data_IF_601217516470
#
_entry.id   IF_601217516470
#
_cell.length_a   1.000
_cell.length_b   1.000
_cell.length_c   1.000
_cell.angle_alpha   90.00
_cell.angle_beta   90.00
_cell.angle_gamma   90.00
#
_symmetry.space_group_name_H-M   'P 1'
#
loop_
_entity.id
_entity.type
_entity.pdbx_description
1 polymer ?
#
# COMPACT_ATOMS: atom_id res chain seq x y z
N UNK A 1 -5.40 54.08 -28.51
CA UNK A 1 -6.99 53.97 -29.10
C UNK A 1 -6.79 52.46 -28.95
N UNK A 2 -7.76 51.72 -27.96
CA UNK A 2 -8.18 50.59 -28.04
C UNK A 2 -9.16 49.47 -29.01
N UNK A 3 -8.04 48.37 -29.33
CA UNK A 3 -9.07 47.11 -29.98
C UNK A 3 -8.76 46.24 -29.43
N UNK A 4 -9.35 45.38 -28.50
CA UNK A 4 -9.47 44.24 -28.16
C UNK A 4 -10.72 43.33 -28.27
N UNK A 5 -10.35 42.55 -29.51
CA UNK A 5 -11.85 41.60 -29.84
C UNK A 5 -12.31 40.73 -28.51
N UNK A 6 -13.60 41.20 -28.79
CA UNK A 6 -14.51 40.25 -27.45
C UNK A 6 -14.36 38.81 -28.26
N UNK A 7 -13.99 37.57 -28.06
CA UNK A 7 -14.71 36.30 -28.12
C UNK A 7 -15.36 36.15 -27.49
N UNK A 8 -16.78 36.16 -27.39
CA UNK A 8 -18.08 35.57 -26.48
C UNK A 8 -18.09 34.00 -26.52
N UNK A 9 -18.99 34.06 -25.89
CA UNK A 9 -19.28 31.92 -25.93
C UNK A 9 -18.74 31.54 -25.06
N UNK A 10 -18.94 31.36 -23.36
CA UNK A 10 -20.33 30.38 -23.09
C UNK A 10 -20.46 28.76 -23.50
N UNK A 11 -19.63 28.24 -22.24
CA UNK A 11 -19.51 27.17 -21.93
C UNK A 11 -19.86 26.71 -20.84
N UNK A 12 -21.77 26.41 -20.76
CA UNK A 12 -22.38 26.00 -19.25
C UNK A 12 -21.63 24.89 -18.63
N UNK A 13 -21.45 24.89 -17.49
CA UNK A 13 -21.43 24.01 -16.65
C UNK A 13 -20.92 22.30 -16.65
N UNK A 14 -19.74 21.98 -16.27
CA UNK A 14 -20.08 20.63 -15.51
C UNK A 14 -19.90 21.17 -14.09
N UNK A 15 -20.79 20.78 -13.49
CA UNK A 15 -21.07 20.28 -11.82
C UNK A 15 -20.64 18.84 -11.85
N UNK A 16 -20.22 18.21 -11.47
CA UNK A 16 -19.59 16.54 -10.88
C UNK A 16 -18.81 16.97 -10.22
N UNK A 17 -18.98 17.15 -8.71
CA UNK A 17 -19.43 16.59 -7.64
C UNK A 17 -18.68 15.35 -7.40
N UNK A 18 -18.30 15.44 -6.02
CA UNK A 18 -17.34 13.73 -5.52
C UNK A 18 -16.19 13.49 -5.59
N UNK A 19 -14.89 13.84 -4.63
CA UNK A 19 -14.89 13.04 -3.88
C UNK A 19 -14.29 13.71 -2.07
N UNK A 20 -15.31 14.12 -1.46
CA UNK A 20 -15.16 14.78 -0.28
C UNK A 20 -15.00 13.32 0.38
N UNK A 21 -13.89 13.03 0.75
CA UNK A 21 -13.44 11.27 1.05
C UNK A 21 -11.62 11.19 1.12
N UNK A 22 -11.28 12.43 2.04
CA UNK A 22 -9.79 12.85 2.57
C UNK A 22 -9.82 11.89 3.39
N UNK A 23 -9.03 10.82 2.98
CA UNK A 23 -8.17 9.79 4.12
C UNK A 23 -8.47 9.58 5.05
N UNK A 24 -9.42 8.93 5.11
CA UNK A 24 -9.29 8.37 7.26
C UNK A 24 -7.88 8.29 7.87
N UNK A 25 -7.57 9.05 8.93
CA UNK A 25 -6.54 8.69 9.15
C UNK A 25 -5.36 8.16 8.97
N UNK A 26 -4.57 7.98 7.81
CA UNK A 26 -3.74 6.84 7.70
C UNK A 26 -2.60 7.67 8.68
N UNK A 27 -2.41 6.87 9.35
CA UNK A 27 -1.31 6.76 10.36
C UNK A 27 0.34 6.44 9.09
N UNK A 28 1.00 6.75 9.04
CA UNK A 28 2.01 7.23 8.04
C UNK A 28 2.71 5.72 8.42
N UNK A 29 2.38 4.97 7.45
CA UNK A 29 2.69 3.54 7.69
C UNK A 29 3.46 3.13 6.00
N UNK A 30 4.97 2.67 5.92
CA UNK A 30 5.84 2.77 4.72
C UNK A 30 5.11 1.26 4.17
N UNK A 31 4.36 1.79 3.48
CA UNK A 31 3.91 0.55 2.41
C UNK A 31 5.05 0.19 1.17
N UNK A 32 5.74 -0.90 1.73
CA UNK A 32 6.63 -1.68 1.30
C UNK A 32 6.53 -2.75 -0.17
N UNK A 33 5.29 -2.64 -0.05
CA UNK A 33 5.12 -3.51 -1.34
C UNK A 33 3.39 -3.82 -1.77
N UNK A 34 2.86 -3.35 -2.75
CA UNK A 34 1.72 -3.76 -2.98
C UNK A 34 1.62 -4.83 -4.05
N UNK A 35 0.66 -5.48 -4.28
CA UNK A 35 -0.22 -6.42 -5.14
C UNK A 35 -1.47 -6.51 -5.27
N UNK A 36 -1.97 -6.79 -6.50
CA UNK A 36 -3.31 -6.95 -7.08
C UNK A 36 -3.85 -8.51 -6.49
N UNK A 37 -5.32 -8.04 -6.00
CA UNK A 37 -5.90 -10.16 -5.82
C UNK A 37 -6.97 -9.46 -6.80
N UNK A 38 -7.97 -11.03 -6.68
CA UNK A 38 -9.26 -10.55 -7.86
C UNK A 38 -10.45 -10.08 -7.46
N UNK A 39 -10.08 -9.13 -6.25
CA UNK A 39 -11.13 -8.37 -5.43
C UNK A 39 -10.48 -7.13 -5.31
N UNK A 40 -9.29 -6.66 -5.64
CA UNK A 40 -8.83 -5.57 -5.30
C UNK A 40 -7.36 -5.38 -5.25
N UNK A 41 -6.94 -4.79 -4.14
CA UNK A 41 -5.40 -4.27 -3.78
C UNK A 41 -4.90 -4.46 -2.56
N UNK A 42 -4.13 -5.24 -1.96
CA UNK A 42 -3.52 -5.48 -0.97
C UNK A 42 -2.57 -4.81 -0.56
N UNK A 43 -2.14 -4.49 0.32
CA UNK A 43 -1.06 -3.25 0.75
C UNK A 43 -0.42 -4.00 1.64
N UNK A 44 1.13 -4.10 1.58
CA UNK A 44 2.33 -4.90 2.81
C UNK A 44 2.74 -3.96 3.16
N UNK A 45 2.71 -3.22 4.74
CA UNK A 45 3.15 -2.01 5.38
C UNK A 45 4.33 -2.29 6.36
N UNK A 46 4.88 -1.50 6.72
CA UNK A 46 6.30 -1.97 8.26
C UNK A 46 5.17 -1.07 9.33
N UNK A 47 5.02 -1.20 10.33
CA UNK A 47 4.65 -1.04 11.38
C UNK A 47 5.34 -0.61 12.21
N UNK A 48 5.08 0.15 13.38
CA UNK A 48 5.72 0.32 15.01
C UNK A 48 6.42 -0.82 15.33
N UNK A 49 8.04 -1.11 15.55
CA UNK A 49 8.75 -2.46 15.60
C UNK A 49 9.50 -3.12 14.41
N UNK A 50 8.91 -2.66 13.30
CA UNK A 50 9.46 -2.50 12.33
C UNK A 50 8.88 -4.08 11.76
N UNK A 51 8.24 -4.53 12.23
CA UNK A 51 7.31 -5.45 11.74
C UNK A 51 6.52 -5.55 10.20
N UNK A 52 6.40 -6.31 9.84
CA UNK A 52 6.03 -6.53 8.85
C UNK A 52 4.60 -6.67 8.67
N UNK A 53 3.42 -5.87 7.89
CA UNK A 53 1.82 -6.28 7.99
C UNK A 53 1.50 -5.81 7.23
N UNK A 54 0.31 -7.12 6.75
CA UNK A 54 -0.14 -7.08 5.62
C UNK A 54 -1.72 -6.77 5.62
N UNK A 55 -2.13 -5.46 5.01
CA UNK A 55 -3.95 -4.72 5.09
C UNK A 55 -4.56 -5.70 4.39
N UNK A 56 -5.45 -6.43 4.66
CA UNK A 56 -6.44 -7.10 3.72
C UNK A 56 -7.52 -6.05 3.80
N UNK A 57 -8.79 -6.13 3.17
CA UNK A 57 -9.92 -4.91 3.11
C UNK A 57 -10.57 -5.39 4.54
N UNK A 58 -10.69 -6.89 4.98
CA UNK A 58 -11.18 -7.14 6.08
C UNK A 58 -10.83 -6.96 7.32
N UNK A 59 -9.28 -7.18 7.45
CA UNK A 59 -8.38 -7.31 8.71
C UNK A 59 -6.98 -6.71 8.29
N UNK A 60 -6.38 -6.57 9.30
CA UNK A 60 -4.41 -6.24 9.26
C UNK A 60 -4.09 -7.77 10.26
N UNK A 61 -3.00 -7.93 9.43
CA UNK A 61 -2.10 -9.33 10.16
C UNK A 61 -0.79 -9.13 9.90
N UNK A 62 -0.10 -9.83 11.40
CA UNK A 62 1.54 -9.75 11.43
C UNK A 62 1.69 -10.49 10.56
N UNK A 63 2.69 -10.45 9.56
CA UNK A 63 3.45 -11.10 8.41
C UNK A 63 3.92 -11.95 8.87
N UNK A 64 4.87 -12.00 9.91
CA UNK A 64 6.10 -12.68 10.79
C UNK A 64 7.01 -12.56 10.23
N UNK A 65 7.50 -11.22 9.82
CA UNK A 65 8.61 -11.03 9.33
C UNK A 65 8.64 -9.80 10.22
N UNK A 66 10.27 -8.88 10.48
CA UNK A 66 10.64 -8.01 10.62
C UNK A 66 11.86 -7.33 10.08
N UNK A 67 12.07 -6.24 9.63
CA UNK A 67 12.71 -5.20 8.87
C UNK A 67 14.09 -5.58 9.67
N UNK A 68 15.62 -6.22 9.23
CA UNK A 68 16.31 -6.39 9.97
C UNK A 68 16.81 -5.32 10.46
N UNK A 69 17.44 -5.45 11.27
CA UNK A 69 18.54 -3.66 11.78
C UNK A 69 19.30 -3.36 11.05
N UNK A 70 19.72 -4.03 10.34
CA UNK A 70 20.96 -3.45 8.77
C UNK A 70 20.87 -4.07 7.70
N UNK A 71 19.55 -3.59 7.04
CA UNK A 71 19.31 -4.26 5.76
C UNK A 71 20.00 -4.37 4.66
N UNK A 72 20.15 -5.52 4.17
CA UNK A 72 21.29 -5.85 3.03
C UNK A 72 20.47 -6.78 1.93
N UNK A 73 21.01 -6.22 0.50
CA UNK A 73 20.77 -7.71 -0.55
C UNK A 73 19.87 -8.83 0.26
N UNK A 74 20.80 -9.22 1.02
CA UNK A 74 20.81 -10.87 1.20
C UNK A 74 20.03 -11.06 2.61
N UNK A 75 19.95 -9.74 2.97
CA UNK A 75 19.66 -9.87 4.55
C UNK A 75 18.21 -8.59 5.21
N UNK A 76 17.19 -8.53 3.89
CA UNK A 76 16.28 -7.82 4.02
C UNK A 76 15.46 -7.73 4.94
N UNK A 77 14.83 -8.82 5.52
CA UNK A 77 13.95 -9.17 6.60
C UNK A 77 14.43 -10.56 7.38
N UNK A 78 14.03 -10.31 8.66
CA UNK A 78 14.06 -11.66 9.32
C UNK A 78 12.48 -12.12 9.78
N UNK A 79 12.89 -13.48 9.52
CA UNK A 79 11.22 -14.29 9.67
C UNK A 79 11.15 -14.55 11.36
N UNK A 80 10.22 -14.76 11.64
CA UNK A 80 9.71 -15.40 13.09
C UNK A 80 10.62 -16.26 13.86
N UNK A 81 11.29 -16.74 13.23
CA UNK A 81 12.79 -18.00 13.38
C UNK A 81 13.84 -17.27 13.85
N UNK A 82 14.25 -15.93 13.09
CA UNK A 82 15.28 -14.84 13.21
C UNK A 82 16.06 -15.64 11.70
N UNK A 83 15.38 -16.29 10.79
CA UNK A 83 15.87 -16.55 9.77
C UNK A 83 16.04 -15.29 8.59
N UNK A 84 17.42 -15.14 7.89
CA UNK A 84 17.70 -13.91 7.45
C UNK A 84 16.72 -14.37 5.71
N UNK A 85 16.31 -13.16 5.58
CA UNK A 85 15.65 -13.43 3.64
C UNK A 85 15.40 -11.99 3.06
N UNK A 86 15.90 -12.02 1.53
CA UNK A 86 15.64 -11.26 0.81
C UNK A 86 14.46 -10.74 1.01
N UNK A 87 14.05 -8.80 0.57
CA UNK A 87 13.08 -8.84 0.21
C UNK A 87 12.13 -8.91 -0.75
N UNK A 88 12.81 -9.83 -2.02
CA UNK A 88 11.79 -10.24 -3.07
C UNK A 88 11.27 -11.93 -2.43
N UNK A 89 12.37 -12.94 -1.44
CA UNK A 89 11.62 -13.58 -0.89
C UNK A 89 10.23 -13.56 -0.17
N UNK A 90 10.72 -12.53 0.97
CA UNK A 90 9.50 -12.01 1.91
C UNK A 90 8.40 -11.58 1.42
N UNK A 91 8.44 -11.17 0.43
CA UNK A 91 6.77 -10.87 -0.22
C UNK A 91 6.75 -11.85 -1.46
N UNK A 92 7.34 -12.74 -1.87
CA UNK A 92 6.80 -13.86 -2.63
C UNK A 92 5.79 -14.46 -1.58
N UNK A 93 6.76 -14.36 -0.26
CA UNK A 93 5.85 -15.44 0.60
C UNK A 93 4.78 -14.98 1.07
N UNK A 94 4.58 -13.92 1.31
CA UNK A 94 3.29 -13.21 1.96
C UNK A 94 2.39 -12.82 1.02
N UNK A 95 2.67 -12.71 -0.13
CA UNK A 95 1.53 -12.63 -1.48
C UNK A 95 0.90 -14.22 -1.48
N UNK A 96 1.67 -15.07 -1.25
CA UNK A 96 1.53 -16.99 -1.59
C UNK A 96 0.48 -17.09 -0.62
N UNK A 97 0.89 -16.67 0.89
CA UNK A 97 0.22 -16.85 1.94
C UNK A 97 -1.29 -16.11 1.93
N UNK A 98 -1.35 -15.07 1.05
CA UNK A 98 -2.19 -13.80 1.23
C UNK A 98 -3.28 -14.95 -0.09
N UNK A 99 -2.65 -14.81 -0.85
CA UNK A 99 -3.68 -15.79 -1.86
C UNK A 99 -3.82 -16.99 -1.51
N UNK A 100 -3.57 -17.92 -0.80
CA UNK A 100 -4.01 -18.96 -0.28
C UNK A 100 -4.70 -19.26 0.61
N UNK A 101 -5.37 -17.48 0.95
CA UNK A 101 -6.59 -18.05 2.42
C UNK A 101 -5.92 -17.67 3.84
N UNK A 102 -4.27 -17.47 3.96
CA UNK A 102 -4.01 -17.51 5.40
C UNK A 102 -4.28 -16.48 6.14
N UNK A 103 -4.16 -15.12 5.32
CA UNK A 103 -4.47 -13.87 5.90
C UNK A 103 -5.52 -13.20 6.08
N UNK A 104 -7.05 -14.27 5.45
CA UNK A 104 -8.22 -13.41 5.36
C UNK A 104 -9.04 -13.87 6.55
N UNK A 105 -8.85 -14.90 7.80
CA UNK A 105 -9.89 -15.05 8.27
C UNK A 105 -9.69 -14.03 9.83
#
# INVERSE_FOLDING_TARGET
>A
MQSQSLFSLGRKAVLLAVLAGAAAGVQARDVVHSFQYDKGRVDVYVGTGQTLFVQTPVSTYDTGYRRASKPSKDCAYLSRSGACTTHAAAMADVEGKTLSGAYWK
#
